data_IF_797932699042
#
_entry.id   IF_797932699042
#
_cell.length_a   1.000
_cell.length_b   1.000
_cell.length_c   1.000
_cell.angle_alpha   90.00
_cell.angle_beta   90.00
_cell.angle_gamma   90.00
#
_symmetry.space_group_name_H-M   'P 1'
#
loop_
_entity.id
_entity.type
_entity.pdbx_description
1 polymer ?
#
# COMPACT_ATOMS: atom_id res chain seq x y z
N UNK A 1 -14.03 -9.43 -2.64
CA UNK A 1 -13.00 -10.02 -2.53
C UNK A 1 -13.50 -11.34 -1.29
N UNK A 2 -13.09 -12.15 -1.50
CA UNK A 2 -12.78 -13.35 -0.26
C UNK A 2 -12.53 -12.66 1.32
N UNK A 3 -12.86 -13.27 2.60
CA UNK A 3 -12.42 -12.24 3.41
C UNK A 3 -10.73 -13.41 3.33
N UNK A 4 -10.21 -14.02 2.96
CA UNK A 4 -9.20 -15.04 2.58
C UNK A 4 -8.08 -13.93 2.08
N UNK A 5 -8.54 -13.56 0.86
CA UNK A 5 -7.55 -12.47 -0.13
C UNK A 5 -7.78 -11.23 0.73
N UNK A 6 -8.35 -10.48 1.29
CA UNK A 6 -8.31 -9.63 2.57
C UNK A 6 -7.53 -9.58 3.35
N UNK A 7 -7.73 -10.92 3.99
CA UNK A 7 -6.63 -10.89 4.82
C UNK A 7 -4.84 -10.94 4.73
N UNK A 8 -4.64 -11.78 3.73
CA UNK A 8 -3.49 -11.94 2.54
C UNK A 8 -3.37 -10.09 2.23
N UNK A 9 -3.97 -9.81 1.42
CA UNK A 9 -3.55 -7.95 0.83
C UNK A 9 -3.25 -7.14 2.53
N UNK A 10 -3.86 -7.61 3.93
CA UNK A 10 -3.37 -6.54 4.82
C UNK A 10 -1.79 -7.32 5.63
N UNK A 11 -1.46 -8.76 5.32
CA UNK A 11 0.04 -9.19 5.58
C UNK A 11 0.75 -8.99 4.92
N UNK A 12 0.67 -8.54 3.67
CA UNK A 12 1.40 -7.50 2.63
C UNK A 12 1.57 -6.38 2.63
N UNK A 13 0.45 -5.46 2.54
CA UNK A 13 0.40 -4.31 3.16
C UNK A 13 1.53 -3.81 4.23
N UNK A 14 0.75 -4.59 5.33
CA UNK A 14 1.76 -4.16 6.78
C UNK A 14 3.12 -4.49 6.54
N UNK A 15 3.73 -5.54 6.13
CA UNK A 15 4.96 -5.99 5.55
C UNK A 15 5.82 -4.86 5.04
N UNK A 16 4.95 -4.23 4.17
CA UNK A 16 5.46 -3.54 3.04
C UNK A 16 5.26 -1.71 2.99
N UNK A 17 4.54 -1.05 4.06
CA UNK A 17 4.01 0.07 4.02
C UNK A 17 5.54 1.10 4.95
N UNK A 18 6.00 0.41 5.87
CA UNK A 18 7.13 1.31 6.08
C UNK A 18 7.90 1.59 4.92
N UNK A 19 8.65 0.65 3.95
CA UNK A 19 9.58 0.85 3.15
C UNK A 19 8.55 1.48 2.02
N UNK A 20 7.21 1.57 2.24
CA UNK A 20 6.73 2.19 0.83
C UNK A 20 6.64 3.71 1.20
N UNK A 21 6.12 3.93 2.51
CA UNK A 21 6.35 5.56 2.80
C UNK A 21 7.85 5.87 3.11
N UNK A 22 8.78 5.41 3.45
CA UNK A 22 9.86 6.10 3.14
C UNK A 22 10.37 6.48 1.94
N UNK A 23 9.75 5.67 0.98
CA UNK A 23 10.41 5.70 -0.56
C UNK A 23 9.51 6.94 -0.93
N UNK A 24 7.57 7.55 -0.90
CA UNK A 24 6.90 8.41 -1.08
C UNK A 24 7.44 9.59 -0.05
N UNK A 25 8.33 9.44 1.18
CA UNK A 25 8.62 10.87 1.56
C UNK A 25 10.37 11.41 1.04
N UNK A 26 11.02 10.51 -0.04
CA UNK A 26 11.89 10.63 -0.56
C UNK A 26 11.69 11.95 -1.48
N UNK A 27 9.87 11.03 -2.29
CA UNK A 27 9.49 11.86 -3.35
C UNK A 27 9.23 13.27 -3.28
N UNK A 28 8.26 12.94 -2.28
CA UNK A 28 7.48 14.39 -1.81
C UNK A 28 8.28 15.26 -1.20
N UNK A 29 9.39 15.19 -0.09
CA UNK A 29 10.01 15.78 0.60
C UNK A 29 9.35 16.46 1.82
N UNK A 30 7.96 15.97 2.22
CA UNK A 30 7.18 16.40 3.17
C UNK A 30 6.55 15.20 3.86
N UNK A 31 6.01 15.32 5.18
CA UNK A 31 5.09 14.21 5.61
C UNK A 31 3.87 13.82 5.12
N UNK A 32 3.24 14.75 4.75
CA UNK A 32 1.84 14.97 4.18
C UNK A 32 1.45 14.12 3.01
N UNK A 33 1.98 14.83 2.15
CA UNK A 33 2.37 14.41 0.94
C UNK A 33 2.71 12.80 0.74
N UNK A 34 3.58 12.20 1.87
CA UNK A 34 4.11 10.88 1.95
C UNK A 34 3.52 10.12 2.09
N UNK A 35 2.92 10.32 3.08
CA UNK A 35 1.22 9.74 3.83
C UNK A 35 -0.03 9.05 2.73
N UNK A 36 -0.32 10.34 2.00
CA UNK A 36 -1.05 10.67 1.25
C UNK A 36 -0.88 9.55 -0.04
N UNK A 37 0.15 9.93 -0.59
CA UNK A 37 0.71 9.09 -2.00
C UNK A 37 0.75 7.13 -1.36
N UNK A 38 1.03 7.00 -0.19
CA UNK A 38 1.42 5.95 0.52
C UNK A 38 -0.16 5.14 0.78
N UNK A 39 -1.06 6.02 1.04
CA UNK A 39 -2.48 5.47 1.40
C UNK A 39 -3.08 5.38 -0.29
N UNK A 40 -2.89 6.11 -0.90
CA UNK A 40 -3.34 6.36 -2.57
C UNK A 40 -3.00 4.80 -2.88
N UNK A 41 -1.45 4.72 -2.93
CA UNK A 41 -0.86 3.52 -3.47
C UNK A 41 -1.51 2.27 -3.18
N UNK A 42 -1.95 1.81 -1.51
CA UNK A 42 -2.11 0.97 -0.92
C UNK A 42 -3.92 0.65 -1.52
N UNK A 43 -4.56 1.82 -1.25
CA UNK A 43 -6.03 1.68 -1.86
C UNK A 43 -6.03 1.05 -3.23
N UNK A 44 -4.93 2.06 -4.19
CA UNK A 44 -5.27 1.35 -5.62
C UNK A 44 -4.51 0.09 -5.60
N UNK A 45 -3.47 -0.46 -5.11
CA UNK A 45 -3.58 -1.90 -5.22
C UNK A 45 -4.36 -2.82 -4.62
N UNK A 46 -5.14 -2.27 -3.68
CA UNK A 46 -6.15 -3.34 -3.25
C UNK A 46 -7.56 -3.22 -3.70
N UNK A 47 -7.61 -2.24 -4.64
CA UNK A 47 -8.76 -2.48 -5.80
C UNK A 47 -8.46 -3.23 -7.29
N UNK A 48 -6.64 -3.77 -6.86
CA UNK A 48 -6.29 -4.61 -8.21
C UNK A 48 -5.70 -5.44 -7.35
N UNK A 49 -6.01 -6.54 -6.50
CA UNK A 49 -5.12 -7.19 -5.59
C UNK A 49 -5.15 -8.32 -6.18
N UNK A 50 -6.55 -8.94 -6.30
CA UNK A 50 -6.68 -10.39 -7.34
C UNK A 50 -6.04 -10.57 -8.62
N UNK A 51 -5.39 -9.42 -9.09
CA UNK A 51 -4.19 -9.86 -10.37
C UNK A 51 -2.88 -9.52 -9.70
N UNK A 52 -2.71 -8.51 -8.83
CA UNK A 52 -1.20 -8.33 -8.17
C UNK A 52 -0.65 -9.72 -7.50
N UNK A 53 -1.40 -10.57 -6.55
CA UNK A 53 -1.60 -11.45 -6.01
C UNK A 53 -1.40 -12.83 -6.70
N UNK A 54 -1.04 -13.00 -8.17
CA UNK A 54 -1.05 -13.74 -8.83
C UNK A 54 0.43 -13.90 -9.26
#
# INVERSE_FOLDING_TARGET
MADGEVAAFVAYARSGQRRLYRTAYLLCGDVEGAQDLTQTTLATLFQHWRKASR
#
